data_IF_772328423742
#
_entry.id   IF_772328423742
#
_cell.length_a   1.000
_cell.length_b   1.000
_cell.length_c   1.000
_cell.angle_alpha   90.00
_cell.angle_beta   90.00
_cell.angle_gamma   90.00
#
_symmetry.space_group_name_H-M   'P 1'
#
loop_
_entity.id
_entity.type
_entity.pdbx_description
1 polymer ?
#
# COMPACT_ATOMS: atom_id res chain seq x y z
N UNK A 1 -0.73 -13.72 -1.01
CA UNK A 1 -0.86 -15.10 -1.82
C UNK A 1 1.19 -15.74 -1.29
N UNK A 2 1.94 -15.23 -0.95
CA UNK A 2 3.07 -15.42 -0.87
C UNK A 2 2.87 -16.72 0.13
N UNK A 3 2.86 -15.85 1.51
CA UNK A 3 2.83 -16.07 2.69
C UNK A 3 1.71 -17.08 3.20
N UNK A 4 0.64 -16.81 2.16
CA UNK A 4 0.02 -18.53 2.12
C UNK A 4 0.07 -19.64 1.71
N UNK A 5 1.24 -19.45 1.26
CA UNK A 5 1.85 -20.99 0.06
C UNK A 5 2.55 -21.23 1.17
N UNK A 6 3.38 -20.49 2.24
CA UNK A 6 4.52 -21.17 3.30
C UNK A 6 3.51 -21.45 4.31
N UNK A 7 2.58 -21.07 4.60
CA UNK A 7 1.76 -21.35 5.89
C UNK A 7 1.12 -22.80 5.63
N UNK A 8 0.76 -22.56 4.46
CA UNK A 8 0.20 -23.96 3.68
C UNK A 8 1.49 -25.15 3.53
N UNK A 9 2.61 -25.23 3.69
CA UNK A 9 3.76 -25.89 4.20
C UNK A 9 4.02 -25.77 5.25
N UNK A 10 4.32 -25.02 6.25
CA UNK A 10 4.07 -26.05 7.51
C UNK A 10 2.77 -26.57 8.03
N UNK A 11 1.33 -26.53 7.53
CA UNK A 11 0.65 -27.16 8.61
C UNK A 11 0.22 -28.50 7.23
N UNK A 12 1.33 -29.09 7.01
CA UNK A 12 1.58 -30.09 5.73
C UNK A 12 -0.12 -30.32 4.76
N UNK A 13 -0.53 -29.40 4.56
CA UNK A 13 -1.47 -29.05 3.58
C UNK A 13 -1.05 -29.70 2.06
N UNK A 14 -1.77 -30.55 1.75
CA UNK A 14 -1.58 -31.01 0.31
C UNK A 14 -1.53 -30.22 -0.87
N UNK A 15 -0.31 -29.44 -1.38
CA UNK A 15 -0.36 -28.33 -2.29
C UNK A 15 -0.87 -28.18 -3.36
N UNK A 16 -1.25 -29.44 -3.62
CA UNK A 16 -2.05 -29.74 -4.54
C UNK A 16 -3.60 -28.97 -4.62
N UNK A 17 -4.06 -29.22 -3.54
CA UNK A 17 -5.77 -29.34 -3.41
C UNK A 17 -5.88 -27.44 -3.26
N UNK A 18 -5.13 -27.09 -3.36
CA UNK A 18 -5.73 -25.32 -3.49
C UNK A 18 -4.24 -24.54 -4.23
N UNK A 19 -5.50 -23.82 -5.22
CA UNK A 19 -5.17 -22.70 -5.78
C UNK A 19 -4.97 -21.72 -5.44
N UNK A 20 -3.59 -20.72 -5.76
CA UNK A 20 -3.78 -19.33 -5.57
C UNK A 20 -3.73 -18.38 -6.73
N UNK A 21 -4.58 -17.83 -7.34
CA UNK A 21 -4.78 -17.36 -8.44
C UNK A 21 -4.81 -15.77 -7.97
N UNK A 22 -3.96 -15.01 -8.61
CA UNK A 22 -3.81 -13.71 -8.46
C UNK A 22 -3.88 -13.15 -9.65
N UNK A 23 -5.14 -12.05 -9.95
CA UNK A 23 -5.69 -10.82 -11.32
C UNK A 23 -5.15 -10.11 -11.09
N UNK A 24 -4.51 -9.48 -12.12
CA UNK A 24 -4.49 -7.85 -12.35
C UNK A 24 -4.79 -7.36 -13.45
N UNK A 25 -5.63 -6.34 -13.56
CA UNK A 25 -6.21 -5.71 -14.45
C UNK A 25 -5.08 -4.96 -15.73
N UNK A 26 -4.05 -4.65 -15.19
CA UNK A 26 -2.75 -4.14 -15.68
C UNK A 26 -1.96 -4.87 -16.48
N UNK A 27 -1.59 -4.91 -17.82
CA UNK A 27 -0.63 -5.71 -18.50
C UNK A 27 0.85 -6.41 -17.54
N UNK A 28 1.11 -5.57 -15.94
CA UNK A 28 2.12 -6.43 -15.71
C UNK A 28 1.64 -6.46 -14.40
N UNK A 29 2.16 -6.38 -12.60
CA UNK A 29 2.33 -6.39 -11.63
C UNK A 29 2.57 -4.81 -11.38
N UNK A 30 1.98 -4.28 -10.32
CA UNK A 30 2.86 -3.13 -9.33
C UNK A 30 3.20 -2.02 -10.33
N UNK A 31 2.11 -1.75 -11.31
CA UNK A 31 2.11 -0.83 -12.46
C UNK A 31 2.84 0.57 -12.02
N UNK A 32 2.86 0.88 -11.13
CA UNK A 32 3.68 2.01 -10.18
C UNK A 32 4.86 2.30 -10.12
N UNK A 33 5.29 0.85 -10.09
CA UNK A 33 6.64 0.65 -10.03
C UNK A 33 7.62 0.41 -10.70
N UNK A 34 8.92 0.26 -10.73
CA UNK A 34 9.97 0.18 -11.62
C UNK A 34 9.51 -1.09 -12.63
N UNK A 35 10.00 -1.18 -13.88
CA UNK A 35 9.66 -2.46 -14.47
C UNK A 35 10.26 -3.85 -14.04
N UNK A 36 11.81 -3.47 -13.26
CA UNK A 36 12.35 -4.90 -12.80
C UNK A 36 11.90 -4.73 -11.64
N UNK A 37 11.44 -4.22 -10.77
CA UNK A 37 10.73 -4.61 -9.57
C UNK A 37 9.13 -5.32 -9.50
N UNK A 38 8.45 -4.66 -10.59
CA UNK A 38 7.84 -5.53 -11.37
C UNK A 38 7.96 -7.17 -11.77
N UNK A 39 8.64 -7.18 -12.53
CA UNK A 39 9.50 -8.47 -12.80
C UNK A 39 10.37 -9.53 -11.75
N UNK A 40 10.67 -8.76 -11.28
CA UNK A 40 11.47 -9.42 -9.67
C UNK A 40 10.16 -10.01 -8.88
N UNK A 41 9.39 -9.35 -9.07
CA UNK A 41 7.76 -10.07 -7.74
C UNK A 41 7.05 -10.78 -8.83
N UNK A 42 7.23 -10.56 -10.30
CA UNK A 42 6.50 -11.55 -10.75
C UNK A 42 7.09 -13.39 -10.84
N UNK A 43 8.57 -12.90 -11.16
CA UNK A 43 9.47 -14.41 -10.90
C UNK A 43 8.70 -15.17 -9.72
N UNK A 44 9.04 -14.10 -8.33
CA UNK A 44 9.26 -14.63 -7.35
C UNK A 44 7.60 -15.29 -6.83
N UNK A 45 6.78 -14.60 -7.39
CA UNK A 45 4.97 -15.14 -6.87
C UNK A 45 4.55 -16.52 -7.77
N UNK A 46 5.59 -16.44 -9.20
CA UNK A 46 5.50 -17.75 -9.68
C UNK A 46 6.44 -18.64 -9.09
N UNK A 47 7.34 -18.84 -8.67
CA UNK A 47 8.31 -19.48 -7.93
C UNK A 47 7.87 -20.05 -6.58
N UNK A 48 6.86 -19.37 -5.66
CA UNK A 48 6.05 -19.89 -4.79
C UNK A 48 4.38 -20.59 -5.38
N UNK A 49 4.41 -20.86 -6.72
CA UNK A 49 3.19 -21.46 -7.12
C UNK A 49 1.95 -20.49 -7.14
N UNK A 50 2.27 -19.24 -6.85
CA UNK A 50 1.16 -18.56 -7.72
C UNK A 50 1.16 -18.38 -9.41
N UNK A 51 -0.47 -18.45 -9.30
CA UNK A 51 -0.88 -18.63 -11.11
C UNK A 51 -0.89 -16.99 -11.11
N UNK A 52 -0.67 -16.48 -12.11
CA UNK A 52 -0.55 -15.03 -12.56
C UNK A 52 -1.11 -14.90 -13.54
N UNK A 53 -2.80 -13.91 -13.74
CA UNK A 53 -3.59 -13.43 -15.35
C UNK A 53 -3.43 -11.70 -14.55
N UNK A 54 -2.91 -11.43 -15.93
CA UNK A 54 -2.85 -10.03 -16.12
C UNK A 54 -3.87 -9.97 -17.36
N UNK A 55 -4.09 -8.54 -17.85
CA UNK A 55 -5.74 -7.95 -18.13
C UNK A 55 -6.42 -8.60 -18.15
N UNK A 56 -6.37 -8.84 -16.69
CA UNK A 56 -8.13 -9.78 -15.99
C UNK A 56 -8.54 -8.56 -14.87
N UNK A 57 -9.78 -8.39 -15.95
CA UNK A 57 -10.59 -7.43 -14.92
C UNK A 57 -11.35 -7.77 -14.41
N UNK A 58 -11.95 -7.93 -12.81
CA UNK A 58 -12.70 -8.30 -12.23
C UNK A 58 -13.92 -7.25 -12.68
N UNK A 59 -15.15 -7.64 -12.70
CA UNK A 59 -16.33 -7.16 -13.19
C UNK A 59 -17.46 -7.46 -11.95
N UNK A 60 -17.17 -8.41 -11.19
CA UNK A 60 -18.27 -8.93 -10.12
C UNK A 60 -17.79 -10.36 -9.59
N UNK A 61 -18.91 -10.43 -8.15
CA UNK A 61 -18.38 -11.04 -7.14
C UNK A 61 -19.98 -11.70 -6.74
N UNK A 62 -20.20 -13.15 -6.83
CA UNK A 62 -21.22 -13.57 -5.94
C UNK A 62 -20.58 -14.45 -5.18
N UNK A 63 -21.45 -15.29 -4.39
CA UNK A 63 -20.75 -16.17 -3.45
C UNK A 63 -19.81 -17.64 -3.37
N UNK A 64 -20.28 -17.95 -5.08
CA UNK A 64 -19.13 -19.07 -5.35
C UNK A 64 -18.40 -18.51 -6.94
N UNK A 65 -18.10 -17.14 -7.53
CA UNK A 65 -18.09 -16.98 -9.06
C UNK A 65 -17.58 -15.60 -8.67
N UNK A 66 -16.45 -15.79 -9.86
CA UNK A 66 -15.86 -14.15 -10.28
C UNK A 66 -16.18 -14.18 -11.37
N UNK A 67 -16.81 -12.91 -12.02
CA UNK A 67 -16.74 -12.66 -13.38
C UNK A 67 -15.31 -11.78 -13.78
N UNK A 68 -14.51 -12.29 -14.44
CA UNK A 68 -13.65 -11.79 -15.20
C UNK A 68 -13.76 -11.47 -16.49
N UNK A 69 -13.63 -10.42 -16.78
CA UNK A 69 -13.69 -10.07 -18.37
C UNK A 69 -14.56 -10.73 -19.30
N UNK A 70 -15.65 -10.58 -18.72
CA UNK A 70 -17.31 -11.10 -18.95
C UNK A 70 -17.15 -12.61 -19.00
N UNK A 71 -16.79 -13.63 -18.10
CA UNK A 71 -16.30 -14.77 -18.15
C UNK A 71 -16.74 -15.42 -16.68
N UNK A 72 -17.69 -16.28 -15.89
CA UNK A 72 -17.43 -16.75 -14.58
C UNK A 72 -16.16 -17.48 -14.42
N UNK A 73 -16.30 -17.50 -13.50
CA UNK A 73 -15.03 -18.50 -12.86
C UNK A 73 -15.24 -18.36 -11.36
N UNK A 74 -15.70 -20.24 -11.14
CA UNK A 74 -15.70 -20.44 -9.82
C UNK A 74 -14.43 -20.29 -8.69
N UNK A 75 -14.88 -19.78 -7.73
CA UNK A 75 -13.96 -19.53 -6.14
C UNK A 75 -14.57 -19.50 -5.37
N UNK A 76 -14.09 -20.19 -4.11
CA UNK A 76 -14.91 -20.30 -2.48
C UNK A 76 -13.82 -19.00 -1.86
N UNK A 77 -12.96 -18.41 -2.13
CA UNK A 77 -12.33 -17.36 -1.07
C UNK A 77 -12.22 -16.28 -2.24
N UNK A 78 -12.07 -15.22 -2.10
CA UNK A 78 -11.83 -13.93 -2.89
C UNK A 78 -11.49 -13.07 -1.59
N UNK A 79 -10.21 -12.63 -2.14
CA UNK A 79 -9.58 -11.23 -0.99
C UNK A 79 -9.40 -10.44 -1.88
N UNK A 80 -9.92 -9.17 -1.90
CA UNK A 80 -9.90 -7.71 -2.46
C UNK A 80 -9.04 -7.05 -2.16
N UNK A 81 -7.94 -7.08 -3.08
CA UNK A 81 -6.93 -5.60 -2.62
C UNK A 81 -6.54 -5.11 -4.08
N UNK A 82 -7.51 -4.60 -4.74
CA UNK A 82 -7.54 -3.49 -6.26
C UNK A 82 -7.61 -2.07 -5.72
N UNK A 83 -7.17 -1.58 -4.95
CA UNK A 83 -7.71 -0.70 -3.79
C UNK A 83 -8.73 -0.17 -3.38
N UNK A 84 -8.82 1.29 -2.64
CA UNK A 84 -9.74 1.09 -1.80
C UNK A 84 -10.58 2.87 -1.85
N UNK A 85 -11.47 3.03 -1.68
CA UNK A 85 -12.15 4.31 -2.26
C UNK A 85 -12.42 5.23 -0.57
N UNK A 86 -12.40 6.41 -0.64
CA UNK A 86 -12.59 7.19 0.40
C UNK A 86 -14.00 7.28 1.06
N UNK A 87 -13.99 7.31 2.44
CA UNK A 87 -15.32 6.84 3.45
C UNK A 87 -16.49 8.44 2.65
N UNK A 88 -17.12 8.31 1.92
CA UNK A 88 -18.62 9.11 1.71
C UNK A 88 -18.87 10.23 2.62
N UNK A 89 -18.47 10.16 3.65
CA UNK A 89 -18.53 11.51 4.50
C UNK A 89 -17.99 12.57 4.56
N UNK A 90 -16.84 12.39 3.81
CA UNK A 90 -15.95 13.70 3.55
C UNK A 90 -17.15 14.14 2.22
N UNK A 91 -17.61 13.73 1.26
CA UNK A 91 -18.27 14.41 0.46
C UNK A 91 -19.67 14.73 1.04
N UNK A 92 -20.57 13.97 2.03
CA UNK A 92 -21.54 14.30 2.85
C UNK A 92 -21.46 15.52 3.35
N UNK A 93 -20.14 15.84 3.76
CA UNK A 93 -19.99 16.69 4.56
C UNK A 93 -19.52 18.31 3.73
N UNK A 94 -19.60 18.41 2.58
CA UNK A 94 -19.47 19.28 1.72
C UNK A 94 -17.64 19.60 1.27
N UNK A 95 -16.69 18.46 1.90
CA UNK A 95 -15.26 19.00 1.46
C UNK A 95 -15.11 18.27 0.01
N UNK A 96 -14.27 19.38 -0.85
CA UNK A 96 -14.18 19.50 -2.10
C UNK A 96 -13.20 17.39 -2.27
N UNK A 97 -13.95 16.57 -3.29
CA UNK A 97 -13.85 15.58 -3.51
C UNK A 97 -13.13 15.57 -5.01
N UNK A 98 -11.84 14.98 -4.81
CA UNK A 98 -10.88 14.80 -5.94
C UNK A 98 -10.85 13.05 -6.35
N UNK A 99 -10.28 12.53 -7.25
CA UNK A 99 -9.83 11.37 -7.33
C UNK A 99 -9.96 10.21 -6.43
N UNK A 100 -10.66 9.21 -6.43
CA UNK A 100 -10.83 8.08 -5.61
C UNK A 100 -11.29 8.30 -4.37
N UNK A 101 -12.41 9.34 -4.17
CA UNK A 101 -13.11 10.12 -2.76
C UNK A 101 -12.22 10.82 -1.81
N UNK A 102 -10.81 11.50 -2.38
CA UNK A 102 -9.47 11.95 -1.77
C UNK A 102 -10.17 13.27 -1.46
N UNK A 103 -9.56 13.74 -0.27
CA UNK A 103 -10.31 15.68 -0.17
C UNK A 103 -8.91 16.71 -0.44
N UNK A 104 -9.97 17.49 -0.91
CA UNK A 104 -8.45 18.41 -1.86
C UNK A 104 -8.10 19.54 -0.83
N UNK A 105 -6.74 18.71 -0.68
CA UNK A 105 -6.14 20.14 0.48
C UNK A 105 -5.43 21.12 -0.26
N UNK A 106 -4.83 22.06 1.13
CA UNK A 106 -4.01 23.47 0.15
C UNK A 106 -2.54 22.80 1.03
N UNK A 107 -1.42 24.10 0.21
CA UNK A 107 0.09 23.88 0.61
C UNK A 107 0.28 23.62 2.17
N UNK A 108 -1.05 23.76 3.10
CA UNK A 108 -0.76 23.45 4.18
C UNK A 108 -1.15 22.05 5.11
N UNK A 109 -1.88 21.75 4.10
CA UNK A 109 -2.82 20.34 4.21
C UNK A 109 -3.80 20.68 5.12
N UNK A 110 -4.38 21.67 5.05
CA UNK A 110 -5.82 22.24 5.22
C UNK A 110 -6.62 22.06 4.33
N UNK A 111 -8.03 21.48 4.40
CA UNK A 111 -9.04 21.33 3.86
C UNK A 111 -9.80 22.54 3.87
N UNK A 112 -9.90 23.19 4.58
CA UNK A 112 -10.68 24.54 5.04
C UNK A 112 -9.96 24.90 6.38
N UNK A 113 -10.32 26.08 6.33
CA UNK A 113 -9.76 26.78 7.77
C UNK A 113 -9.46 26.13 9.34
N UNK A 114 -8.44 25.96 9.91
CA UNK A 114 -8.32 24.81 10.71
C UNK A 114 -8.95 23.31 10.90
N UNK A 115 -8.87 23.15 9.72
CA UNK A 115 -9.48 21.90 9.03
C UNK A 115 -8.60 21.16 8.55
N UNK A 116 -7.36 20.26 9.42
CA UNK A 116 -6.64 19.38 8.28
C UNK A 116 -7.02 18.13 8.00
N UNK A 117 -6.72 17.41 6.70
CA UNK A 117 -6.94 16.60 6.16
C UNK A 117 -5.35 15.84 5.67
N UNK A 118 -4.78 14.47 6.53
CA UNK A 118 -3.60 14.00 6.15
C UNK A 118 -4.11 12.41 5.72
N UNK A 119 -2.54 11.83 5.43
CA UNK A 119 -2.59 10.38 4.88
C UNK A 119 -3.50 9.98 3.76
N UNK A 120 -4.08 8.88 4.39
CA UNK A 120 -4.82 8.18 2.87
C UNK A 120 -6.11 9.65 2.20
N UNK A 121 -6.74 9.98 3.28
CA UNK A 121 -7.95 11.19 3.00
C UNK A 121 -7.43 12.02 2.13
N UNK A 122 -5.94 12.52 1.98
CA UNK A 122 -5.95 13.73 1.29
C UNK A 122 -5.03 13.22 0.15
N UNK A 123 -5.96 14.00 -0.79
CA UNK A 123 -5.41 14.10 -1.98
C UNK A 123 -3.70 15.15 -2.38
N UNK A 124 -3.10 14.15 -2.23
CA UNK A 124 -1.23 14.95 -1.93
C UNK A 124 -0.49 13.58 -2.53
N UNK A 125 0.70 13.64 -3.02
CA UNK A 125 1.61 12.91 -3.59
C UNK A 125 1.88 12.07 -2.22
N UNK A 126 1.89 10.64 -2.51
CA UNK A 126 2.03 9.38 -1.87
C UNK A 126 1.80 8.58 -0.94
N UNK A 127 0.28 9.73 -0.79
CA UNK A 127 -1.32 9.70 -0.43
C UNK A 127 -1.10 7.95 -0.56
N UNK A 128 -1.65 7.14 1.24
CA UNK A 128 -1.52 5.74 0.58
C UNK A 128 -0.68 4.99 1.37
N UNK A 129 0.31 5.67 2.03
CA UNK A 129 1.41 4.90 2.73
C UNK A 129 1.94 5.27 4.25
N UNK A 130 1.72 4.68 5.21
CA UNK A 130 2.11 4.71 6.45
C UNK A 130 3.01 6.03 7.09
N UNK A 131 4.66 5.65 5.99
CA UNK A 131 5.37 6.82 6.01
C UNK A 131 5.29 8.28 6.12
N UNK A 132 3.89 8.30 4.56
CA UNK A 132 3.94 9.60 4.65
C UNK A 132 2.85 10.01 5.65
N UNK A 133 1.44 9.47 5.60
CA UNK A 133 1.01 9.63 6.86
C UNK A 133 1.74 10.62 8.31
N UNK A 134 2.77 9.64 8.62
CA UNK A 134 3.71 10.31 9.32
C UNK A 134 4.14 11.38 9.27
N UNK A 135 4.69 11.65 8.03
CA UNK A 135 5.44 12.78 7.61
C UNK A 135 4.36 14.04 7.76
N UNK A 136 3.18 13.99 7.31
CA UNK A 136 2.11 14.21 7.33
C UNK A 136 1.71 15.04 9.00
N UNK A 137 1.97 14.06 9.32
CA UNK A 137 1.02 14.37 11.28
C UNK A 137 2.55 15.15 11.62
N UNK A 138 3.80 15.00 11.49
CA UNK A 138 4.60 15.65 12.02
C UNK A 138 4.75 17.16 11.38
N UNK A 139 4.68 17.18 10.01
CA UNK A 139 4.50 18.46 9.07
C UNK A 139 3.32 19.57 9.81
N UNK A 140 2.38 19.02 10.15
CA UNK A 140 1.26 19.63 10.62
C UNK A 140 1.43 20.13 12.29
N UNK A 141 1.68 19.07 12.67
CA UNK A 141 2.52 19.40 14.31
C UNK A 141 2.97 21.00 14.41
N UNK A 142 4.45 20.90 13.61
CA UNK A 142 5.09 21.78 13.57
C UNK A 142 4.55 23.02 13.43
N UNK A 143 3.70 22.87 12.10
CA UNK A 143 3.11 24.45 11.72
C UNK A 143 1.99 24.44 12.88
N UNK A 144 1.70 23.70 13.24
CA UNK A 144 0.40 24.38 14.72
C UNK A 144 1.51 25.28 15.77
N UNK A 145 2.88 24.50 16.15
CA UNK A 145 3.51 24.78 17.32
C UNK A 145 4.00 26.56 16.73
N UNK A 146 4.37 26.63 14.91
CA UNK A 146 4.77 27.91 14.37
C UNK A 146 3.56 28.73 15.01
N UNK A 147 2.54 28.67 14.73
CA UNK A 147 1.38 29.65 14.67
C UNK A 147 1.33 29.91 16.50
N UNK A 148 1.60 28.97 17.03
CA UNK A 148 1.01 29.01 18.29
C UNK A 148 2.43 30.30 18.99
N UNK A 149 2.95 30.26 18.26
CA UNK A 149 4.36 31.11 18.76
C UNK A 149 4.69 32.59 17.83
N UNK A 150 3.84 32.43 16.97
CA UNK A 150 3.31 33.74 16.06
C UNK A 150 4.07 33.39 14.86
N UNK A 151 4.64 32.89 14.55
CA UNK A 151 5.59 32.53 12.92
C UNK A 151 4.75 32.08 12.10
N UNK A 152 4.62 32.03 11.08
CA UNK A 152 4.26 32.11 9.74
C UNK A 152 4.20 30.31 9.32
N UNK A 153 3.07 29.56 8.67
CA UNK A 153 2.80 28.71 8.55
C UNK A 153 3.83 28.24 7.24
N UNK A 154 4.78 26.53 7.10
CA UNK A 154 5.49 26.34 6.06
C UNK A 154 5.09 25.45 5.26
N UNK A 155 5.06 25.87 3.73
CA UNK A 155 4.30 24.83 2.66
C UNK A 155 5.08 23.63 2.69
N UNK A 156 4.19 22.55 2.74
CA UNK A 156 4.30 21.15 2.77
C UNK A 156 5.05 20.58 1.68
N UNK A 157 6.35 19.86 1.67
CA UNK A 157 7.01 19.27 0.70
C UNK A 157 6.51 18.16 0.57
N UNK A 158 5.75 17.24 -0.38
CA UNK A 158 5.92 15.63 -0.32
C UNK A 158 7.49 15.11 -0.74
N UNK A 159 7.94 14.39 0.33
CA UNK A 159 8.99 13.59 0.13
C UNK A 159 8.54 11.67 -0.36
N UNK A 160 9.24 11.79 -1.72
CA UNK A 160 9.28 10.15 -2.38
C UNK A 160 9.30 9.02 -1.13
N UNK A 161 8.58 8.09 -0.21
CA UNK A 161 8.76 7.52 0.20
C UNK A 161 9.80 5.89 -0.20
N UNK A 162 10.33 5.28 0.74
CA UNK A 162 11.08 3.99 0.48
C UNK A 162 10.18 3.25 -0.24
N UNK A 163 9.65 2.59 -1.15
CA UNK A 163 8.91 1.54 -1.42
C UNK A 163 9.17 -0.20 -0.69
N UNK A 164 8.61 0.00 0.05
CA UNK A 164 8.89 -1.80 0.50
C UNK A 164 7.94 -2.83 -0.08
N UNK A 165 7.97 -4.33 -0.95
CA UNK A 165 7.08 -4.95 -1.33
C UNK A 165 7.34 -6.25 -1.19
N UNK A 166 6.73 -6.65 0.11
CA UNK A 166 7.54 -8.28 0.91
C UNK A 166 6.50 -9.23 -0.42
N UNK A 167 7.13 -10.74 -0.96
CA UNK A 167 6.40 -11.77 -1.33
C UNK A 167 7.14 -12.53 -1.11
N UNK A 168 6.79 -12.92 0.23
CA UNK A 168 7.02 -14.27 0.56
C UNK A 168 8.16 -14.34 1.69
N UNK A 169 8.38 -15.41 2.76
CA UNK A 169 9.06 -15.44 3.32
C UNK A 169 10.94 -14.89 2.85
N UNK A 170 11.44 -14.06 3.65
CA UNK A 170 12.89 -13.77 3.60
C UNK A 170 13.29 -13.24 2.27
N UNK A 171 12.15 -12.58 1.57
CA UNK A 171 12.05 -12.07 -0.32
C UNK A 171 11.28 -10.48 0.34
N UNK A 172 12.01 -9.90 -0.20
CA UNK A 172 10.99 -8.93 -0.16
C UNK A 172 12.03 -7.95 -1.84
N UNK A 173 11.27 -6.92 -2.65
CA UNK A 173 11.70 -5.77 -3.24
C UNK A 173 11.71 -4.40 -2.58
N UNK A 174 12.67 -3.55 -2.27
CA UNK A 174 12.54 -2.33 -1.89
C UNK A 174 13.02 -1.49 -3.20
N UNK A 175 12.38 -0.42 -3.32
CA UNK A 175 12.84 0.72 -4.13
C UNK A 175 13.32 2.04 -3.15
N UNK A 176 14.42 2.17 -3.26
CA UNK A 176 14.92 3.84 -2.80
C UNK A 176 15.27 4.21 -3.78
N UNK A 177 14.42 5.32 -3.90
CA UNK A 177 14.96 6.60 -5.35
C UNK A 177 15.16 5.64 -6.44
N UNK A 178 16.48 6.19 -7.05
CA UNK A 178 16.68 5.00 -8.21
C UNK A 178 17.10 3.56 -8.14
N UNK A 179 17.83 3.57 -6.52
CA UNK A 179 18.19 2.38 -6.15
C UNK A 179 17.19 1.16 -5.64
N UNK A 180 17.27 -0.44 -6.42
CA UNK A 180 16.49 -1.37 -6.36
C UNK A 180 17.12 -2.86 -5.77
N UNK A 181 16.51 -2.91 -4.72
CA UNK A 181 16.98 -4.19 -3.48
C UNK A 181 15.92 -5.28 -3.50
N UNK A 182 16.33 -6.65 -4.37
CA UNK A 182 15.18 -7.57 -4.17
C UNK A 182 16.02 -9.24 -3.53
N UNK A 183 15.33 -9.78 -2.76
CA UNK A 183 15.66 -11.30 -2.56
C UNK A 183 16.01 -10.66 -0.88
N UNK A 184 16.59 -11.68 -0.45
CA UNK A 184 17.41 -11.43 1.37
C UNK A 184 17.80 -9.79 1.31
N UNK A 185 18.19 -9.09 0.42
CA UNK A 185 19.13 -7.67 0.90
C UNK A 185 17.86 -6.87 0.71
N UNK A 186 16.71 -6.88 0.20
CA UNK A 186 15.31 -6.34 0.10
C UNK A 186 15.05 -6.73 0.94
N UNK A 187 15.18 -8.17 2.14
CA UNK A 187 14.06 -8.39 3.00
C UNK A 187 14.62 -7.88 4.41
N UNK A 188 16.18 -7.58 3.88
CA UNK A 188 16.89 -7.53 5.62
C UNK A 188 16.81 -5.89 5.41
N UNK A 189 16.40 -5.06 4.52
CA UNK A 189 15.95 -3.76 4.49
C UNK A 189 15.05 -3.56 5.17
N UNK A 190 13.53 -4.88 4.49
CA UNK A 190 12.54 -4.20 4.96
C UNK A 190 12.37 -4.60 6.81
N UNK A 191 12.67 -5.52 6.79
CA UNK A 191 13.02 -5.59 8.96
C UNK A 191 13.77 -4.03 9.75
N UNK A 192 14.77 -4.15 8.96
CA UNK A 192 15.11 -2.40 9.42
C UNK A 192 13.99 -1.04 9.52
N UNK A 193 13.60 -1.37 8.53
CA UNK A 193 11.99 -0.72 8.30
C UNK A 193 10.94 -0.67 8.86
N UNK A 194 11.11 -1.81 9.67
CA UNK A 194 9.46 -2.00 10.02
C UNK A 194 10.43 -1.69 11.70
N UNK A 195 11.35 -2.34 12.26
CA UNK A 195 12.01 -1.98 13.31
C UNK A 195 11.99 -0.70 13.73
N UNK A 196 12.07 0.61 12.35
CA UNK A 196 12.09 1.96 12.19
C UNK A 196 10.72 2.36 13.20
N UNK A 197 9.66 1.99 12.05
CA UNK A 197 8.22 2.38 12.44
C UNK A 197 7.91 1.75 13.98
N UNK A 198 8.30 0.75 14.65
CA UNK A 198 8.05 0.14 15.76
C UNK A 198 8.53 1.62 16.74
N UNK A 199 9.97 1.73 16.71
CA UNK A 199 10.40 2.49 17.28
C UNK A 199 9.75 4.21 17.22
N UNK A 200 9.18 4.67 16.32
CA UNK A 200 8.65 6.17 15.66
C UNK A 200 6.69 5.96 17.05
N UNK A 201 6.71 4.67 17.21
CA UNK A 201 5.40 4.58 17.83
C UNK A 201 5.31 4.33 19.38
N UNK A 202 6.86 3.56 19.51
CA UNK A 202 6.40 2.87 20.78
C UNK A 202 7.57 2.89 21.30
N UNK A 203 8.20 3.34 22.93
CA UNK A 203 9.53 3.70 23.60
C UNK A 203 10.05 2.43 23.52
N UNK A 204 11.62 2.62 23.06
CA UNK A 204 12.39 1.55 23.50
C UNK A 204 12.63 1.02 24.85
N UNK A 205 12.64 -0.28 25.36
CA UNK A 205 12.91 -1.31 24.48
C UNK A 205 11.34 -2.32 24.11
N UNK A 206 10.24 -1.75 23.89
CA UNK A 206 8.92 -2.17 24.05
C UNK A 206 9.23 -2.62 22.19
N UNK A 207 9.87 -1.58 20.96
CA UNK A 207 9.72 -2.41 19.57
C UNK A 207 10.80 -3.19 19.90
N UNK A 208 11.39 -3.97 20.25
CA UNK A 208 12.09 -4.88 19.87
C UNK A 208 11.10 -6.40 21.03
#
# INVERSE_FOLDING_TARGET
PAYLRHIMSQHSVKQRAIHIDLREAGPRLLPRMPKDTSRAVYKRLRKLGVRLYLKSVVQGETADELTVNGKPIRSHTVVWTAGVTNNPFFKDNGFVIMDRGKVATDMYLQAEPGIYVLGDNANMPYSGLAQTALRDGVFVARNLRRRASGKSFKSYNAKEPISVIPAGPRWASVVWGKMIFNGRKGWLLREAADLQGFRDLEPWPRAT
#
